data_IF_340058128260
#
_entry.id   IF_340058128260
#
_cell.length_a   1.000
_cell.length_b   1.000
_cell.length_c   1.000
_cell.angle_alpha   90.00
_cell.angle_beta   90.00
_cell.angle_gamma   90.00
#
_symmetry.space_group_name_H-M   'P 1'
#
loop_
_entity.id
_entity.type
_entity.pdbx_description
1 polymer ?
#
# COMPACT_ATOMS: atom_id res chain seq x y z
N UNK A 1 -17.10 5.34 -2.30
CA UNK A 1 -15.34 4.51 -2.45
C UNK A 1 -15.46 5.29 -3.76
N UNK A 2 -14.27 6.14 -4.25
CA UNK A 2 -13.95 6.63 -5.61
C UNK A 2 -13.45 5.65 -6.46
N UNK A 3 -13.48 5.50 -7.25
CA UNK A 3 -12.17 4.51 -8.33
C UNK A 3 -11.07 5.87 -8.91
N UNK A 4 -9.80 5.50 -9.08
CA UNK A 4 -8.98 6.33 -10.18
C UNK A 4 -9.77 6.72 -11.28
N UNK A 5 -9.57 7.94 -11.53
CA UNK A 5 -10.24 8.30 -13.00
C UNK A 5 -9.76 8.36 -13.97
N UNK A 6 -9.88 8.53 -15.18
CA UNK A 6 -9.16 8.52 -16.06
C UNK A 6 -7.91 9.59 -16.27
N UNK A 7 -7.56 10.80 -15.47
CA UNK A 7 -6.55 11.81 -15.39
C UNK A 7 -5.71 10.58 -14.19
N UNK A 8 -5.95 10.69 -13.73
CA UNK A 8 -5.46 10.02 -12.51
C UNK A 8 -4.62 8.75 -12.90
N UNK A 9 -5.09 7.92 -13.62
CA UNK A 9 -4.59 7.04 -14.55
C UNK A 9 -3.74 7.12 -15.04
N UNK A 10 -3.63 8.40 -15.82
CA UNK A 10 -2.97 8.90 -16.81
C UNK A 10 -1.42 9.41 -15.93
N UNK A 11 -1.52 9.37 -14.81
CA UNK A 11 -0.28 10.03 -14.19
C UNK A 11 0.69 8.70 -13.67
N UNK A 12 0.13 7.10 -13.99
CA UNK A 12 1.30 6.00 -14.03
C UNK A 12 1.87 5.69 -15.03
N UNK A 13 3.26 5.44 -15.30
CA UNK A 13 3.48 4.85 -14.02
C UNK A 13 4.02 5.66 -12.86
N UNK A 14 4.15 5.57 -11.94
CA UNK A 14 4.74 6.96 -11.01
C UNK A 14 5.41 6.56 -10.71
N UNK A 15 6.95 7.30 -10.78
CA UNK A 15 8.17 7.53 -11.09
C UNK A 15 9.14 8.34 -10.22
N UNK A 16 8.32 9.24 -9.81
CA UNK A 16 8.66 10.46 -9.23
C UNK A 16 7.74 11.17 -7.65
N UNK A 17 8.74 11.74 -7.23
CA UNK A 17 7.63 12.68 -5.59
C UNK A 17 6.69 13.38 -6.47
N UNK A 18 6.91 13.89 -7.43
CA UNK A 18 6.46 15.15 -7.62
C UNK A 18 4.80 14.48 -8.35
N UNK A 19 5.35 13.02 -9.50
CA UNK A 19 3.67 12.47 -9.55
C UNK A 19 2.92 12.27 -8.89
N UNK A 20 3.68 11.44 -7.18
CA UNK A 20 2.50 10.81 -6.16
C UNK A 20 1.66 12.40 -5.79
N UNK A 21 2.39 13.31 -5.34
CA UNK A 21 2.27 14.20 -5.14
C UNK A 21 0.60 14.92 -5.20
N UNK A 22 1.10 14.52 -6.98
CA UNK A 22 0.07 15.50 -7.79
C UNK A 22 -1.00 14.41 -7.88
N UNK A 23 -0.89 13.11 -7.63
CA UNK A 23 -1.62 12.23 -8.00
C UNK A 23 -2.82 12.31 -6.67
N UNK A 24 -2.42 12.65 -5.65
CA UNK A 24 -2.61 12.35 -3.90
C UNK A 24 -3.67 13.72 -4.25
N UNK A 25 -2.98 14.69 -4.50
CA UNK A 25 -4.02 16.17 -4.49
C UNK A 25 -5.33 16.26 -5.21
N UNK A 26 -4.80 15.59 -6.92
CA UNK A 26 -5.79 15.34 -7.89
C UNK A 26 -7.24 14.60 -6.86
N UNK A 27 -6.46 13.55 -6.46
CA UNK A 27 -7.66 12.57 -5.86
C UNK A 27 -8.64 13.21 -4.94
N UNK A 28 -8.08 13.78 -3.74
CA UNK A 28 -8.46 14.79 -2.61
C UNK A 28 -8.80 15.69 -2.85
N UNK A 29 -8.90 16.35 -3.86
CA UNK A 29 -9.39 17.80 -4.60
C UNK A 29 -10.48 17.22 -5.39
N UNK A 30 -10.98 16.06 -6.01
CA UNK A 30 -12.02 15.60 -6.56
C UNK A 30 -12.86 14.62 -6.05
N UNK A 31 -12.43 14.42 -5.35
CA UNK A 31 -13.71 13.33 -4.66
C UNK A 31 -13.79 13.67 -2.96
N UNK A 32 -15.18 13.49 -2.90
CA UNK A 32 -15.47 14.16 -1.36
C UNK A 32 -15.02 12.80 -0.78
N UNK A 33 -15.22 11.60 -0.82
CA UNK A 33 -14.66 10.26 -0.01
C UNK A 33 -13.55 9.81 -0.99
N UNK A 34 -12.30 10.28 -0.66
CA UNK A 34 -10.96 9.96 -1.30
C UNK A 34 -10.91 8.42 -1.12
N UNK A 35 -10.20 7.19 -1.96
CA UNK A 35 -9.97 5.98 -1.54
C UNK A 35 -8.83 5.78 -1.05
N UNK A 36 -8.90 5.72 0.44
CA UNK A 36 -7.90 5.94 1.47
C UNK A 36 -7.12 4.19 1.19
N UNK A 37 -7.54 3.23 0.54
CA UNK A 37 -7.01 2.03 0.15
C UNK A 37 -6.29 2.11 -0.93
N UNK A 38 -6.62 2.56 -2.01
CA UNK A 38 -5.68 2.69 -2.84
C UNK A 38 -4.48 3.33 -2.44
N UNK A 39 -4.92 5.01 -2.08
CA UNK A 39 -3.82 5.49 -1.62
C UNK A 39 -2.72 5.51 -0.68
N UNK A 40 -2.90 3.90 -0.06
CA UNK A 40 -2.53 3.49 1.00
C UNK A 40 -1.31 2.31 0.14
N UNK A 41 -1.90 1.66 -0.62
CA UNK A 41 -1.22 0.73 -1.59
C UNK A 41 -0.50 1.45 -2.06
N UNK A 42 -0.04 2.53 -2.72
CA UNK A 42 0.83 3.40 -2.75
C UNK A 42 1.77 3.60 -2.62
N UNK A 43 1.82 4.40 -1.03
CA UNK A 43 2.45 4.76 -0.28
C UNK A 43 3.36 3.52 0.13
N UNK A 44 2.42 2.63 0.40
CA UNK A 44 3.53 1.23 1.49
C UNK A 44 4.12 0.56 -0.02
N UNK A 45 3.65 0.52 -1.10
CA UNK A 45 5.09 -0.26 -1.99
C UNK A 45 6.17 0.81 -2.39
N UNK A 46 5.47 2.06 -2.80
CA UNK A 46 7.13 2.98 -2.23
C UNK A 46 7.87 2.86 -1.33
N UNK A 47 6.96 2.55 -0.01
CA UNK A 47 8.31 2.54 1.07
C UNK A 47 9.03 1.39 1.20
N UNK A 48 7.83 0.25 1.12
CA UNK A 48 8.57 -1.26 1.07
C UNK A 48 9.97 -1.27 0.01
N UNK A 49 9.63 -0.29 -1.30
CA UNK A 49 11.22 -0.52 -2.49
C UNK A 49 12.08 -0.08 -1.99
N UNK A 50 11.65 1.00 -1.18
CA UNK A 50 12.90 2.23 -0.60
C UNK A 50 13.53 1.70 1.03
N UNK A 51 12.60 1.17 2.09
CA UNK A 51 12.98 0.66 2.84
C UNK A 51 13.68 -0.65 2.91
N UNK A 52 12.74 -2.07 2.59
CA UNK A 52 12.84 -2.98 2.64
C UNK A 52 13.16 -3.85 1.40
N UNK A 53 13.37 -3.46 0.08
CA UNK A 53 13.92 -3.90 -0.60
C UNK A 53 15.52 -3.75 -1.02
N UNK A 54 16.26 -2.72 -0.97
CA UNK A 54 17.33 -2.30 -0.68
C UNK A 54 18.34 -2.70 -0.24
N UNK A 55 17.62 -4.12 0.75
CA UNK A 55 19.05 -5.00 1.36
C UNK A 55 19.59 -6.30 0.90
N UNK A 56 19.02 -6.35 -0.18
CA UNK A 56 19.23 -7.69 -0.97
C UNK A 56 20.80 -7.77 -2.07
N UNK A 57 20.87 -6.49 -2.46
CA UNK A 57 22.01 -6.34 -3.60
C UNK A 57 22.96 -5.65 -3.50
N UNK A 58 24.11 -5.71 -1.96
CA UNK A 58 25.31 -5.44 -1.72
C UNK A 58 25.89 -7.13 -1.50
N UNK A 59 27.03 -7.36 -2.39
CA UNK A 59 27.77 -8.51 -1.94
C UNK A 59 28.76 -8.24 -1.14
N UNK A 60 29.56 -9.00 -0.25
CA UNK A 60 30.39 -8.72 1.19
C UNK A 60 31.49 -8.66 0.41
N UNK A 61 31.60 -7.13 -0.19
CA UNK A 61 33.16 -6.71 -0.81
C UNK A 61 34.19 -6.28 0.43
N UNK A 62 35.48 -7.17 0.48
CA UNK A 62 36.28 -6.78 1.28
C UNK A 62 36.87 -5.26 1.02
N UNK A 63 37.46 -5.24 2.48
CA UNK A 63 37.72 -4.26 3.19
C UNK A 63 39.21 -3.65 2.17
N UNK A 64 39.06 -1.94 1.56
CA UNK A 64 39.99 -1.23 2.04
C UNK A 64 39.64 -0.10 1.55
N UNK A 65 39.88 0.99 1.88
CA UNK A 65 40.23 2.13 1.60
C UNK A 65 39.47 3.48 1.40
N UNK A 66 39.65 4.63 2.60
CA UNK A 66 38.76 5.95 2.62
C UNK A 66 39.42 6.96 1.14
N UNK A 67 38.64 7.28 0.90
CA UNK A 67 38.57 8.28 0.05
C UNK A 67 38.41 8.93 -1.14
N UNK A 68 36.62 8.73 -1.36
CA UNK A 68 36.39 9.01 -2.36
C UNK A 68 34.62 8.70 -2.14
N UNK A 69 34.54 9.92 -2.26
CA UNK A 69 32.94 10.89 -1.43
C UNK A 69 32.16 10.59 -3.42
N UNK A 70 31.89 9.67 -4.24
CA UNK A 70 30.89 9.41 -5.31
C UNK A 70 29.89 8.50 -4.57
N UNK A 71 29.37 8.96 -3.96
CA UNK A 71 27.81 8.19 -3.81
C UNK A 71 27.15 8.46 -5.09
N UNK A 72 27.12 7.37 -5.70
CA UNK A 72 26.17 7.59 -6.81
C UNK A 72 24.90 8.39 -6.82
N UNK A 73 24.32 8.76 -7.48
CA UNK A 73 22.90 9.25 -7.51
C UNK A 73 21.47 8.43 -7.33
N UNK A 74 21.84 7.58 -7.11
CA UNK A 74 21.16 6.14 -7.19
C UNK A 74 20.03 6.49 -6.04
N UNK A 75 20.87 7.31 -5.03
CA UNK A 75 19.76 7.71 -4.18
C UNK A 75 18.39 7.97 -4.12
N UNK A 76 17.88 8.48 -5.17
CA UNK A 76 16.83 9.65 -5.64
C UNK A 76 15.64 8.82 -6.91
N UNK A 77 16.18 7.76 -7.20
CA UNK A 77 14.86 6.99 -8.42
C UNK A 77 13.83 6.40 -7.64
N UNK A 78 12.95 6.85 -7.60
CA UNK A 78 11.71 6.35 -6.90
C UNK A 78 11.26 5.01 -7.31
N UNK A 79 10.65 4.26 -7.09
CA UNK A 79 10.50 2.66 -7.79
C UNK A 79 9.27 3.28 -8.73
N UNK A 80 8.90 2.50 -9.82
CA UNK A 80 8.04 2.38 -10.42
C UNK A 80 7.04 2.19 -10.46
N UNK A 81 5.50 2.86 -9.92
CA UNK A 81 4.54 1.81 -9.21
C UNK A 81 3.55 1.82 -10.48
N UNK A 82 3.24 0.70 -11.25
CA UNK A 82 2.34 0.65 -11.72
C UNK A 82 0.66 0.41 -11.78
N UNK A 83 -0.10 0.88 -12.14
CA UNK A 83 -1.42 0.93 -12.02
C UNK A 83 -2.24 -0.55 -11.80
N UNK A 84 -1.33 -1.04 -12.71
CA UNK A 84 -1.92 -2.70 -12.87
C UNK A 84 -1.97 -3.77 -11.51
N UNK A 85 -0.96 -3.64 -10.93
CA UNK A 85 -0.57 -3.70 -9.36
C UNK A 85 -0.76 -3.14 -8.54
N UNK A 86 -1.42 -2.02 -8.54
CA UNK A 86 -2.19 -1.31 -7.42
C UNK A 86 -3.22 -1.44 -7.46
N UNK A 87 -4.18 -1.77 -8.54
CA UNK A 87 -5.75 -2.02 -8.58
C UNK A 87 -5.97 -3.54 -8.57
N UNK A 88 -4.62 -4.40 -9.03
CA UNK A 88 -4.82 -5.51 -8.81
C UNK A 88 -4.96 -6.24 -7.09
N UNK A 89 -4.18 -4.79 -6.00
CA UNK A 89 -4.20 -5.39 -4.77
C UNK A 89 -5.24 -4.77 -4.15
N UNK A 90 -5.50 -3.78 -4.57
CA UNK A 90 -6.93 -3.22 -3.93
C UNK A 90 -8.23 -4.14 -4.19
N UNK A 91 -8.35 -4.53 -5.54
CA UNK A 91 -9.33 -5.64 -5.62
C UNK A 91 -9.45 -6.58 -4.77
N UNK A 92 -8.13 -7.35 -4.44
CA UNK A 92 -8.08 -8.46 -3.68
C UNK A 92 -8.22 -7.94 -1.95
N UNK A 93 -8.10 -6.82 -2.13
CA UNK A 93 -8.78 -6.16 -0.40
C UNK A 93 -9.87 -6.47 -0.55
N UNK A 94 -10.48 -5.69 -1.44
CA UNK A 94 -12.13 -5.36 -1.44
C UNK A 94 -12.24 -7.12 -1.79
N UNK A 95 -12.39 -8.07 -2.17
CA UNK A 95 -13.09 -9.36 -2.25
C UNK A 95 -12.62 -9.67 -0.75
N UNK A 96 -11.48 -9.81 -0.13
CA UNK A 96 -11.25 -10.04 1.52
C UNK A 96 -12.33 -9.68 2.18
N UNK A 97 -12.46 -8.48 2.17
CA UNK A 97 -13.91 -7.63 2.86
C UNK A 97 -15.09 -8.17 2.90
N UNK A 98 -15.42 -8.24 1.18
CA UNK A 98 -16.62 -8.45 0.59
C UNK A 98 -16.89 -10.23 1.10
N UNK A 99 -16.25 -10.89 0.77
CA UNK A 99 -15.75 -12.47 1.43
C UNK A 99 -16.74 -12.89 2.89
N UNK A 100 -16.36 -11.98 3.70
CA UNK A 100 -16.53 -11.77 4.96
C UNK A 100 -17.63 -11.17 5.92
N UNK A 101 -17.96 -10.11 5.07
CA UNK A 101 -18.89 -9.31 5.80
C UNK A 101 -20.37 -9.03 4.29
N UNK A 102 -20.98 -9.69 4.65
CA UNK A 102 -21.82 -9.69 4.10
C UNK A 102 -22.80 -8.26 4.25
N UNK A 103 -22.89 -7.32 3.60
CA UNK A 103 -23.59 -6.07 4.13
C UNK A 103 -24.69 -6.09 4.14
N UNK A 104 -26.02 -6.90 3.01
CA UNK A 104 -27.04 -7.46 2.80
C UNK A 104 -27.51 -8.01 3.65
N UNK A 105 -27.38 -8.85 4.76
CA UNK A 105 -27.46 -9.22 6.10
C UNK A 105 -27.66 -8.36 7.07
N UNK A 106 -27.02 -7.03 7.71
CA UNK A 106 -26.97 -6.18 8.18
C UNK A 106 -28.39 -5.24 8.14
N UNK A 107 -28.69 -5.05 6.67
CA UNK A 107 -30.07 -4.60 6.13
C UNK A 107 -29.40 -3.35 5.44
N UNK A 108 -30.32 -1.77 4.88
CA UNK A 108 -29.39 -0.86 4.65
C UNK A 108 -29.82 0.62 5.50
N UNK A 109 -29.08 0.36 6.84
CA UNK A 109 -29.08 1.33 7.76
C UNK A 109 -28.55 2.29 7.23
N UNK A 110 -28.78 3.68 7.49
CA UNK A 110 -28.57 5.47 6.95
C UNK A 110 -27.05 5.17 7.55
N UNK A 111 -27.17 4.54 8.61
CA UNK A 111 -25.57 4.82 9.72
C UNK A 111 -24.95 3.00 9.57
N UNK A 112 -23.72 3.01 10.34
CA UNK A 112 -23.16 1.64 10.55
C UNK A 112 -23.68 1.02 11.95
N UNK A 113 -23.87 0.02 11.87
CA UNK A 113 -24.27 -0.34 13.01
C UNK A 113 -22.78 -1.03 14.41
N UNK A 114 -22.75 -0.97 15.71
CA UNK A 114 -22.14 -1.32 16.42
C UNK A 114 -21.02 -2.90 15.62
N UNK A 115 -22.60 -3.97 15.05
CA UNK A 115 -22.33 -5.08 14.47
C UNK A 115 -21.44 -5.18 13.04
N UNK A 116 -21.88 -4.10 12.63
CA UNK A 116 -21.27 -4.57 11.48
C UNK A 116 -19.61 -3.74 11.86
N UNK A 117 -19.74 -2.68 12.09
CA UNK A 117 -18.10 -1.92 12.64
C UNK A 117 -17.47 -3.12 13.65
N UNK A 118 -17.69 -4.08 14.11
CA UNK A 118 -17.23 -5.46 15.30
C UNK A 118 -17.40 -6.39 13.78
N UNK A 119 -17.70 -6.65 12.92
CA UNK A 119 -17.55 -7.38 11.91
C UNK A 119 -16.56 -7.19 11.64
N UNK A 120 -15.79 -5.79 10.93
CA UNK A 120 -15.18 -5.48 9.98
C UNK A 120 -13.45 -5.82 10.61
N UNK A 121 -14.05 -5.25 11.93
CA UNK A 121 -12.86 -5.51 12.71
C UNK A 121 -12.21 -6.69 13.34
N UNK A 122 -12.86 -7.76 13.47
CA UNK A 122 -13.10 -9.35 14.08
C UNK A 122 -11.61 -9.76 11.85
N UNK A 123 -12.83 -9.60 11.30
CA UNK A 123 -12.60 -9.51 9.67
C UNK A 123 -10.67 -9.31 9.53
N UNK A 124 -10.48 -7.82 9.69
CA UNK A 124 -8.96 -7.41 9.93
C UNK A 124 -8.29 -8.34 10.32
N UNK A 125 -8.61 -8.00 12.04
CA UNK A 125 -7.93 -8.64 12.68
C UNK A 125 -7.72 -10.40 12.47
N UNK A 126 -8.36 -11.18 12.04
CA UNK A 126 -8.26 -12.50 12.08
C UNK A 126 -7.33 -12.59 10.44
N UNK A 127 -7.51 -11.86 9.53
CA UNK A 127 -7.02 -11.66 8.73
C UNK A 127 -5.49 -11.59 8.61
N UNK A 128 -5.21 -10.78 9.49
CA UNK A 128 -3.91 -10.00 9.44
C UNK A 128 -2.95 -11.39 10.08
N UNK A 129 -2.26 -11.85 9.59
CA UNK A 129 -1.08 -12.70 9.85
C UNK A 129 -0.78 -12.45 10.88
N UNK A 130 -0.44 -13.65 12.18
CA UNK A 130 0.20 -13.81 13.14
C UNK A 130 2.03 -12.49 12.98
N UNK A 131 2.37 -11.88 12.33
CA UNK A 131 3.44 -11.74 11.63
C UNK A 131 4.09 -11.02 12.96
N UNK A 132 4.91 -12.01 13.54
CA UNK A 132 6.15 -11.61 14.34
C UNK A 132 6.65 -10.43 14.76
N UNK A 133 6.76 -10.24 15.48
CA UNK A 133 7.26 -9.41 16.40
C UNK A 133 6.32 -7.99 15.98
N UNK A 134 6.08 -6.96 17.33
CA UNK A 134 4.64 -5.98 17.13
C UNK A 134 5.92 -4.85 16.77
N UNK A 135 7.23 -4.63 16.71
CA UNK A 135 8.00 -3.41 16.97
C UNK A 135 8.72 -3.56 15.29
N UNK A 136 8.13 -4.22 14.24
CA UNK A 136 8.83 -4.65 12.72
C UNK A 136 8.79 -3.25 12.36
N UNK A 137 9.09 -2.23 12.05
CA UNK A 137 8.90 -1.26 10.84
C UNK A 137 8.49 -1.61 9.74
N UNK A 138 7.38 -0.70 8.86
CA UNK A 138 7.02 -0.79 7.61
C UNK A 138 6.07 -1.57 7.45
N UNK A 139 5.07 -1.96 8.68
CA UNK A 139 3.57 -3.07 8.78
C UNK A 139 1.90 -2.10 9.01
N UNK A 140 2.47 -0.73 8.51
CA UNK A 140 1.85 0.52 8.83
C UNK A 140 0.14 0.49 7.42
N UNK A 141 1.12 0.08 6.16
CA UNK A 141 -0.05 0.16 4.88
C UNK A 141 -1.00 -1.00 4.67
N UNK A 142 -1.74 -0.98 3.78
CA UNK A 142 -2.45 -1.32 3.19
C UNK A 142 -1.94 -2.77 2.46
N UNK A 143 -0.42 -1.74 1.83
CA UNK A 143 0.32 -2.82 0.79
C UNK A 143 1.18 -3.80 1.92
N UNK A 144 1.43 -3.93 3.24
CA UNK A 144 2.35 -4.93 3.62
C UNK A 144 1.17 -5.55 4.24
N UNK A 145 0.10 -5.58 4.66
CA UNK A 145 -0.72 -6.00 4.85
C UNK A 145 -1.54 -7.02 3.87
N UNK A 146 -1.26 -6.81 2.33
CA UNK A 146 -1.87 -7.55 0.89
C UNK A 146 -0.27 -8.45 0.80
N UNK A 147 0.63 -8.10 0.98
CA UNK A 147 1.81 -8.34 0.32
C UNK A 147 2.36 -9.75 1.67
N UNK A 148 2.35 -9.64 2.88
CA UNK A 148 2.83 -10.26 3.69
C UNK A 148 2.04 -11.37 3.88
N UNK A 149 0.35 -11.14 3.76
CA UNK A 149 -0.74 -12.12 3.55
C UNK A 149 0.10 -13.61 2.95
N UNK A 150 0.88 -13.32 1.42
CA UNK A 150 1.34 -14.25 0.87
C UNK A 150 2.79 -14.57 1.53
N UNK A 151 2.96 -14.61 2.03
CA UNK A 151 4.03 -15.26 2.93
C UNK A 151 4.22 -16.46 3.80
N UNK A 152 2.03 -16.63 4.37
CA UNK A 152 1.78 -17.54 5.13
C UNK A 152 1.56 -18.59 4.79
N UNK A 153 1.68 -19.05 2.84
CA UNK A 153 1.36 -20.40 2.37
C UNK A 153 2.40 -21.01 2.21
#
# INVERSE_FOLDING_TARGET
MAKLSSEERALFPLSNIEAVVKLFRLHLQKNSEPNLAILSIIVGHIENTLTCARGVSEPPVGYEDECSSKYSDTHRVLPLVEYETVEALHHRFLAIIKAHVDVTAFGTPRYATRELVKRISDVVWCTLSSSYYKDRAHLQSIYSYMTDLRASF
#
